data_IF_799922783482
#
_entry.id   IF_799922783482
#
_cell.length_a   1.000
_cell.length_b   1.000
_cell.length_c   1.000
_cell.angle_alpha   90.00
_cell.angle_beta   90.00
_cell.angle_gamma   90.00
#
_symmetry.space_group_name_H-M   'P 1'
#
loop_
_entity.id
_entity.type
_entity.pdbx_description
1 polymer ?
#
# COMPACT_ATOMS: atom_id res chain seq x y z
N UNK A 1 -1.65 8.44 6.51
CA UNK A 1 -1.00 7.59 5.50
C UNK A 1 0.61 7.95 5.17
N UNK A 2 2.13 7.58 4.65
CA UNK A 2 3.39 8.24 4.74
C UNK A 2 3.25 9.05 3.35
N UNK A 3 3.62 10.56 3.93
CA UNK A 3 3.59 11.82 3.34
C UNK A 3 2.18 13.12 2.90
N UNK A 4 1.35 12.86 4.56
CA UNK A 4 0.45 14.04 4.56
C UNK A 4 -0.55 14.16 3.03
N UNK A 5 -1.14 12.89 3.01
CA UNK A 5 -2.19 12.95 1.92
C UNK A 5 -2.12 12.52 0.55
N UNK A 6 -2.32 11.55 -0.03
CA UNK A 6 -2.28 11.14 -1.23
C UNK A 6 -3.49 11.09 -2.08
N UNK A 7 -3.31 11.84 -3.28
CA UNK A 7 -4.40 11.42 -3.81
C UNK A 7 -5.43 10.52 -3.46
N UNK A 8 -6.82 10.50 -3.90
CA UNK A 8 -7.68 9.68 -3.78
C UNK A 8 -7.17 8.11 -4.01
N UNK A 9 -6.62 7.49 -4.79
CA UNK A 9 -5.90 6.85 -5.25
C UNK A 9 -4.02 6.31 -4.99
N UNK A 10 -3.51 6.66 -4.32
CA UNK A 10 -2.35 6.73 -3.77
C UNK A 10 -2.38 5.84 -2.84
N UNK A 11 -3.12 5.46 -2.04
CA UNK A 11 -3.34 4.06 -0.84
C UNK A 11 -3.59 2.68 -2.04
N UNK A 12 -3.97 3.07 -3.10
CA UNK A 12 -4.04 2.11 -4.20
C UNK A 12 -2.94 1.24 -4.59
N UNK A 13 -1.98 2.70 -4.73
CA UNK A 13 -0.42 2.18 -5.85
C UNK A 13 -0.03 1.60 -4.51
N UNK A 14 0.10 1.79 -3.40
CA UNK A 14 1.06 1.56 -2.22
C UNK A 14 0.51 0.44 -1.72
N UNK A 15 -0.99 -0.12 -1.94
CA UNK A 15 -1.08 -1.62 -1.83
C UNK A 15 -0.77 -2.75 -3.17
N UNK A 16 -0.44 -2.39 -4.28
CA UNK A 16 0.34 -2.81 -5.60
C UNK A 16 1.06 -3.18 -5.22
N UNK A 17 2.35 -1.72 -4.84
CA UNK A 17 3.67 -1.46 -4.42
C UNK A 17 3.73 -3.04 -3.52
N UNK A 18 3.31 -3.11 -2.88
CA UNK A 18 3.36 -3.97 -1.26
C UNK A 18 3.47 -5.44 -1.85
N UNK A 19 2.20 -5.76 -2.35
CA UNK A 19 1.99 -7.00 -2.78
C UNK A 19 3.10 -7.19 -3.86
N UNK A 20 3.79 -6.38 -4.84
CA UNK A 20 5.22 -6.16 -5.68
C UNK A 20 6.17 -7.28 -5.21
N UNK A 21 5.98 -6.74 -3.74
CA UNK A 21 7.61 -7.82 -2.61
C UNK A 21 7.21 -8.93 -2.47
N UNK A 22 6.22 -9.67 -2.87
CA UNK A 22 6.42 -10.73 -2.59
C UNK A 22 5.51 -11.06 -1.11
N UNK A 23 4.95 -12.77 -1.36
CA UNK A 23 3.73 -13.20 -0.34
C UNK A 23 4.21 -12.98 1.26
N UNK A 24 5.80 -13.39 1.48
CA UNK A 24 6.06 -13.07 2.76
C UNK A 24 6.13 -11.60 3.27
N UNK A 25 6.60 -10.61 2.30
CA UNK A 25 6.90 -9.10 2.71
C UNK A 25 5.56 -8.66 2.64
N UNK A 26 4.48 -9.30 2.16
CA UNK A 26 2.66 -8.68 2.28
C UNK A 26 2.68 -9.17 3.75
N UNK A 27 2.44 -10.83 3.84
CA UNK A 27 1.96 -11.12 5.43
C UNK A 27 2.39 -10.67 6.66
N UNK A 28 3.34 -9.93 6.25
CA UNK A 28 4.26 -9.85 7.74
C UNK A 28 3.67 -8.66 8.02
N UNK A 29 3.89 -7.64 6.51
CA UNK A 29 2.84 -6.17 6.64
C UNK A 29 1.74 -6.61 7.43
N UNK A 30 0.79 -7.09 6.86
CA UNK A 30 -0.46 -7.67 7.36
C UNK A 30 -0.89 -7.77 8.75
N UNK A 31 0.44 -8.58 9.39
CA UNK A 31 0.23 -9.31 10.73
C UNK A 31 0.68 -7.93 11.66
N UNK A 32 1.45 -7.27 10.75
CA UNK A 32 2.33 -6.18 11.58
C UNK A 32 2.92 -4.90 10.81
N UNK A 33 2.11 -3.84 10.75
CA UNK A 33 2.50 -3.13 9.26
C UNK A 33 3.81 -2.31 10.07
N UNK A 34 4.70 -2.34 10.90
CA UNK A 34 6.10 -1.74 11.23
C UNK A 34 6.75 -2.99 11.18
N UNK A 35 6.67 -4.18 10.74
CA UNK A 35 7.64 -5.26 9.97
C UNK A 35 8.06 -4.34 8.90
N UNK A 36 7.70 -3.41 7.98
CA UNK A 36 7.90 -2.67 6.83
C UNK A 36 9.43 -2.39 7.08
N UNK A 37 9.31 -1.55 8.23
CA UNK A 37 10.72 -0.92 8.38
C UNK A 37 12.12 -1.81 8.36
N UNK A 38 11.60 -2.94 8.03
CA UNK A 38 13.33 -3.92 7.89
C UNK A 38 13.18 -4.22 6.56
N UNK A 39 12.52 -3.88 5.45
CA UNK A 39 12.02 -3.74 4.05
C UNK A 39 13.59 -3.01 3.54
N UNK A 40 14.46 -3.68 2.98
CA UNK A 40 15.48 -3.07 2.02
C UNK A 40 15.03 -1.64 1.07
N UNK A 41 14.17 -0.98 1.48
CA UNK A 41 13.97 0.20 0.56
C UNK A 41 15.11 0.66 0.02
N UNK A 42 15.07 1.08 -1.47
CA UNK A 42 16.06 1.72 -2.37
C UNK A 42 15.82 3.56 -2.52
N UNK A 43 14.79 3.70 -2.38
CA UNK A 43 14.31 5.12 -1.95
C UNK A 43 13.59 5.42 -0.79
N UNK A 44 13.17 6.40 -0.19
CA UNK A 44 12.44 7.34 0.81
C UNK A 44 11.69 8.32 -0.18
N UNK A 45 11.78 8.59 -1.72
CA UNK A 45 10.76 9.07 -2.63
C UNK A 45 9.47 8.73 -2.18
N UNK A 46 8.61 9.44 -2.43
CA UNK A 46 7.26 8.74 -2.60
C UNK A 46 6.93 8.17 -3.42
N UNK A 47 7.27 8.33 -4.61
CA UNK A 47 7.56 8.02 -5.72
C UNK A 47 7.53 6.69 -6.06
N UNK A 48 8.76 6.12 -5.42
CA UNK A 48 8.87 4.72 -5.07
C UNK A 48 7.60 3.70 -4.51
N UNK A 49 7.06 4.20 -4.44
CA UNK A 49 5.49 3.51 -3.62
C UNK A 49 4.51 3.40 -4.64
N UNK A 50 4.50 4.46 -5.61
CA UNK A 50 3.24 4.65 -6.47
C UNK A 50 3.65 3.55 -7.35
N UNK A 51 2.86 2.55 -6.97
CA UNK A 51 3.04 1.30 -8.76
C UNK A 51 1.74 1.02 -9.10
N UNK A 52 1.02 2.00 -9.57
CA UNK A 52 0.07 1.67 -10.35
C UNK A 52 0.06 0.68 -11.59
N UNK A 53 1.35 0.45 -12.21
CA UNK A 53 0.69 -0.25 -13.40
C UNK A 53 1.03 -2.05 -13.12
N UNK A 54 1.40 -2.00 -11.31
CA UNK A 54 1.19 -3.54 -11.48
C UNK A 54 -0.17 -4.04 -11.20
N UNK A 55 -1.22 -2.84 -10.65
CA UNK A 55 -2.58 -3.26 -10.73
C UNK A 55 -3.25 -3.97 -12.01
N UNK A 56 -2.17 -3.36 -12.89
CA UNK A 56 -2.93 -4.34 -14.62
C UNK A 56 -2.43 -5.71 -14.91
N UNK A 57 -1.29 -5.87 -14.06
CA UNK A 57 -0.38 -7.01 -14.31
C UNK A 57 -1.26 -8.18 -14.34
N UNK A 58 -2.28 -8.65 -13.99
CA UNK A 58 -2.58 -9.59 -13.91
C UNK A 58 -4.22 -9.55 -14.99
N UNK A 59 -4.74 -8.27 -15.24
CA UNK A 59 -5.69 -8.00 -16.19
C UNK A 59 -4.98 -8.33 -17.68
N UNK A 60 -3.86 -8.05 -17.90
CA UNK A 60 -2.99 -8.00 -18.79
C UNK A 60 -2.69 -9.49 -19.39
N UNK A 61 -2.11 -10.30 -18.01
CA UNK A 61 -1.72 -11.63 -18.51
C UNK A 61 -3.02 -12.46 -18.71
N UNK A 62 -4.19 -12.01 -18.46
CA UNK A 62 -4.94 -12.85 -18.29
C UNK A 62 -5.97 -12.75 -19.81
N UNK A 63 -6.09 -11.30 -20.47
CA UNK A 63 -6.24 -10.72 -21.81
C UNK A 63 -5.45 -11.59 -22.60
N UNK A 64 -4.16 -11.71 -22.26
CA UNK A 64 -3.01 -11.98 -23.68
C UNK A 64 -3.29 -13.89 -23.72
N UNK A 65 -4.04 -14.21 -22.16
CA UNK A 65 -4.06 -15.85 -22.59
C UNK A 65 -5.23 -16.36 -22.88
N UNK A 66 -6.58 -15.38 -22.42
CA UNK A 66 -7.51 -15.52 -22.82
C UNK A 66 -8.61 -15.33 -24.06
N UNK A 67 -7.96 -14.18 -24.52
CA UNK A 67 -8.39 -12.59 -25.62
C UNK A 67 -9.92 -11.99 -24.98
N UNK A 68 -10.04 -12.58 -23.46
CA UNK A 68 -11.25 -11.79 -23.00
C UNK A 68 -10.61 -10.42 -21.72
N UNK A 69 -11.48 -9.98 -21.51
CA UNK A 69 -11.57 -8.69 -20.24
C UNK A 69 -11.37 -9.83 -18.86
N UNK A 70 -10.36 -9.68 -18.10
CA UNK A 70 -10.86 -10.30 -16.79
C UNK A 70 -12.43 -9.71 -16.07
N UNK A 71 -12.23 -8.40 -16.31
CA UNK A 71 -13.65 -7.94 -15.27
C UNK A 71 -14.70 -8.71 -15.47
N UNK A 72 -15.08 -9.32 -17.07
CA UNK A 72 -16.17 -9.71 -16.97
C UNK A 72 -16.21 -11.17 -16.20
N UNK A 73 -15.55 -11.81 -15.95
CA UNK A 73 -15.29 -13.32 -14.92
C UNK A 73 -15.18 -12.14 -13.57
N UNK A 74 -15.01 -11.11 -12.98
CA UNK A 74 -14.97 -11.23 -11.52
C UNK A 74 -16.59 -10.68 -11.09
N UNK A 75 -16.81 -10.79 -10.06
CA UNK A 75 -18.04 -10.35 -9.45
C UNK A 75 -17.49 -9.09 -8.73
N UNK A 76 -18.27 -7.89 -9.58
CA UNK A 76 -17.88 -6.19 -8.96
C UNK A 76 -18.62 -5.86 -7.85
N UNK A 77 -19.16 -6.67 -6.66
CA UNK A 77 -20.24 -6.77 -5.84
C UNK A 77 -19.04 -6.39 -4.94
N UNK A 78 -17.26 -5.19 -4.74
CA UNK A 78 -16.98 -5.27 -3.67
C UNK A 78 -17.77 -3.77 -2.98
N UNK A 79 -17.38 -4.10 -1.87
CA UNK A 79 -18.35 -3.17 -1.04
C UNK A 79 -16.43 -3.04 0.45
N UNK A 80 -16.33 -1.83 0.17
CA UNK A 80 -14.89 -1.58 1.35
C UNK A 80 -16.28 -1.54 2.69
N UNK A 81 -15.45 -1.86 3.69
CA UNK A 81 -15.65 -1.72 4.93
C UNK A 81 -15.55 0.02 5.50
N UNK A 82 -16.02 0.57 6.13
CA UNK A 82 -16.00 1.37 7.11
C UNK A 82 -14.78 1.52 7.46
N UNK A 83 -13.39 2.16 7.39
CA UNK A 83 -12.54 2.44 8.50
C UNK A 83 -12.15 3.07 9.00
N UNK A 84 -12.00 2.67 10.70
CA UNK A 84 -11.85 3.57 11.77
C UNK A 84 -10.57 3.17 11.92
N UNK A 85 -9.49 4.48 11.55
CA UNK A 85 -8.03 4.89 11.98
C UNK A 85 -8.06 4.83 13.84
N UNK A 86 -6.55 4.06 14.39
CA UNK A 86 -6.39 4.15 15.30
C UNK A 86 -5.66 5.61 15.86
N UNK A 87 -5.32 5.96 14.51
CA UNK A 87 -4.20 7.55 14.98
C UNK A 87 -5.43 8.63 13.81
N UNK A 88 -4.34 9.59 14.05
CA UNK A 88 -5.02 10.83 13.96
C UNK A 88 -3.71 12.06 13.21
N UNK A 89 -3.99 12.32 11.94
CA UNK A 89 -3.04 13.36 11.66
C UNK A 89 -2.64 14.55 11.99
N UNK A 90 -3.36 14.89 13.39
CA UNK A 90 -3.52 16.57 13.52
C UNK A 90 -2.34 15.70 15.46
N UNK A 91 -1.93 14.33 15.34
CA UNK A 91 -1.43 13.92 16.29
C UNK A 91 -0.11 12.85 15.64
N UNK A 92 0.81 13.63 15.41
CA UNK A 92 1.74 12.43 15.19
C UNK A 92 1.95 11.50 16.00
N UNK A 93 2.23 11.82 17.20
CA UNK A 93 2.91 11.06 18.15
C UNK A 93 1.74 9.78 18.21
N UNK A 94 0.74 9.86 17.80
CA UNK A 94 -0.34 8.82 17.60
C UNK A 94 -0.04 7.90 16.71
N UNK A 95 0.40 8.25 15.61
CA UNK A 95 1.35 7.25 14.34
C UNK A 95 2.85 6.27 15.00
N UNK A 96 3.41 7.37 15.49
CA UNK A 96 4.78 6.88 16.44
C UNK A 96 4.18 5.57 17.37
N UNK A 97 3.18 5.82 17.95
CA UNK A 97 2.53 4.59 18.90
C UNK A 97 2.31 3.43 18.30
N UNK A 98 1.76 3.73 17.13
CA UNK A 98 1.45 2.37 16.38
C UNK A 98 2.31 1.58 15.44
N UNK A 99 3.28 2.53 14.72
CA UNK A 99 4.44 2.54 13.80
C UNK A 99 5.69 2.72 14.27
N UNK A 100 6.26 2.57 15.55
CA UNK A 100 7.31 3.51 16.13
C UNK A 100 8.63 3.44 14.95
N UNK A 101 8.83 2.38 14.63
CA UNK A 101 10.18 2.09 13.49
C UNK A 101 9.70 2.63 12.27
N UNK A 102 8.93 2.39 11.71
CA UNK A 102 8.35 3.46 10.32
C UNK A 102 8.80 4.61 10.39
N UNK A 103 8.01 4.97 11.75
CA UNK A 103 8.09 6.52 11.65
C UNK A 103 9.14 7.41 12.20
N UNK A 104 10.13 6.50 13.23
CA UNK A 104 11.61 6.87 13.16
C UNK A 104 12.02 6.47 11.61
N UNK A 105 11.86 6.20 10.54
CA UNK A 105 12.61 5.87 9.47
C UNK A 105 11.87 7.44 8.53
N UNK A 106 10.61 7.59 8.23
CA UNK A 106 10.01 8.66 7.60
C UNK A 106 9.43 9.65 7.96
N UNK A 107 9.29 9.46 9.29
CA UNK A 107 8.33 10.93 10.15
C UNK A 107 8.95 11.99 9.68
N UNK A 108 10.44 12.27 9.79
CA UNK A 108 10.83 13.61 9.63
C UNK A 108 10.47 14.35 7.95
N UNK A 109 9.98 13.18 6.98
CA UNK A 109 10.18 13.40 5.76
C UNK A 109 8.31 13.55 5.44
N UNK A 110 7.66 13.93 6.44
CA UNK A 110 5.97 13.96 6.39
C UNK A 110 5.67 15.14 6.94
N UNK A 111 6.34 15.96 7.67
CA UNK A 111 6.12 17.66 8.37
C UNK A 111 7.12 18.74 7.52
#
# INVERSE_FOLDING_TARGET
MMCGGCSDDGFDYFRYWLVSRGEAVFQAALANPDSLADYPFVSADSDYYEFEDFGYAAHEAFEEKTGSEMSEYLDNAFTYPEIEFAWSDDDPESMKRICPKLFAKFGDECF
#
